data_IF_501355575773
#
_entry.id   IF_501355575773
#
_cell.length_a   1.000
_cell.length_b   1.000
_cell.length_c   1.000
_cell.angle_alpha   90.00
_cell.angle_beta   90.00
_cell.angle_gamma   90.00
#
_symmetry.space_group_name_H-M   'P 1'
#
loop_
_entity.id
_entity.type
_entity.pdbx_description
1 polymer ?
#
# COMPACT_ATOMS: atom_id res chain seq x y z
N UNK A 1 -38.90 -12.97 17.36
CA UNK A 1 -37.40 -13.21 16.87
C UNK A 1 -36.74 -12.78 17.79
N UNK A 2 -35.73 -12.94 18.90
CA UNK A 2 -34.65 -12.57 20.21
C UNK A 2 -33.69 -12.00 19.11
N UNK A 3 -33.62 -10.67 19.28
CA UNK A 3 -32.04 -9.98 18.27
C UNK A 3 -30.72 -10.29 19.08
N UNK A 4 -30.50 -11.74 18.90
CA UNK A 4 -29.02 -11.93 19.42
C UNK A 4 -28.32 -10.35 19.71
N UNK A 5 -28.27 -10.32 21.13
CA UNK A 5 -27.39 -9.09 21.05
C UNK A 5 -26.01 -9.45 20.66
N UNK A 6 -25.17 -8.72 19.47
CA UNK A 6 -23.91 -9.58 19.05
C UNK A 6 -22.90 -8.60 20.18
N UNK A 7 -22.47 -9.69 20.95
CA UNK A 7 -21.56 -9.28 22.09
C UNK A 7 -20.36 -8.33 21.19
N UNK A 8 -20.50 -7.09 21.82
CA UNK A 8 -19.17 -6.08 21.07
C UNK A 8 -17.71 -6.37 21.57
N UNK A 9 -17.05 -6.87 20.30
CA UNK A 9 -15.89 -7.15 20.54
C UNK A 9 -15.19 -6.17 21.57
N UNK A 10 -14.39 -6.54 22.86
CA UNK A 10 -13.46 -5.85 23.88
C UNK A 10 -12.51 -5.27 22.67
N UNK A 11 -11.66 -4.19 23.33
CA UNK A 11 -10.63 -3.43 22.78
C UNK A 11 -9.79 -4.04 21.61
N UNK A 12 -8.95 -5.40 22.77
CA UNK A 12 -8.25 -5.91 22.14
C UNK A 12 -8.20 -6.88 20.82
N UNK A 13 -9.70 -7.07 21.27
CA UNK A 13 -10.13 -8.26 19.72
C UNK A 13 -10.50 -7.21 18.64
N UNK A 14 -10.97 -6.58 18.79
CA UNK A 14 -11.26 -5.14 17.46
C UNK A 14 -9.72 -4.81 17.01
N UNK A 15 -8.96 -5.01 17.55
CA UNK A 15 -7.70 -4.41 17.25
C UNK A 15 -6.65 -5.35 16.46
N UNK A 16 -6.88 -6.67 16.78
CA UNK A 16 -6.95 -8.39 16.50
C UNK A 16 -7.65 -8.06 14.76
N UNK A 17 -9.20 -7.93 15.26
CA UNK A 17 -9.86 -8.20 13.67
C UNK A 17 -9.37 -6.95 13.07
N UNK A 18 -8.95 -5.91 12.82
CA UNK A 18 -8.80 -4.58 12.18
C UNK A 18 -7.68 -4.92 11.65
N UNK A 19 -6.71 -5.59 12.42
CA UNK A 19 -5.10 -5.77 11.90
C UNK A 19 -5.02 -7.00 11.01
N UNK A 20 -5.83 -8.20 11.19
CA UNK A 20 -6.38 -9.30 10.27
C UNK A 20 -6.56 -8.70 8.88
N UNK A 21 -7.75 -8.19 9.02
CA UNK A 21 -8.47 -7.34 7.69
C UNK A 21 -7.28 -6.46 7.23
N UNK A 22 -6.72 -5.61 7.43
CA UNK A 22 -5.72 -5.18 6.97
C UNK A 22 -4.49 -5.86 6.13
N UNK A 23 -4.19 -7.00 6.63
CA UNK A 23 -2.96 -7.73 6.91
C UNK A 23 -3.24 -8.42 5.43
N UNK A 24 -4.73 -9.06 5.59
CA UNK A 24 -5.07 -9.81 3.76
C UNK A 24 -4.80 -9.15 2.57
N UNK A 25 -4.39 -7.57 2.73
CA UNK A 25 -3.84 -7.44 1.44
C UNK A 25 -2.38 -6.91 1.14
N UNK A 26 -1.68 -7.01 1.98
CA UNK A 26 -0.53 -7.37 2.13
C UNK A 26 0.25 -9.05 1.74
N UNK A 27 -0.65 -10.13 2.60
CA UNK A 27 -0.73 -11.37 2.36
C UNK A 27 -0.75 -12.05 0.86
N UNK A 28 -1.73 -11.15 -0.23
CA UNK A 28 -2.22 -11.33 -1.43
C UNK A 28 -0.85 -10.98 -2.17
N UNK A 29 -0.31 -9.79 -1.96
CA UNK A 29 0.59 -9.13 -2.72
C UNK A 29 2.07 -10.52 -2.35
N UNK A 30 2.88 -10.36 -1.28
CA UNK A 30 3.71 -10.75 -0.99
C UNK A 30 4.17 -12.48 -0.66
N UNK A 31 2.97 -13.00 -0.40
CA UNK A 31 3.21 -14.29 0.03
C UNK A 31 3.49 -15.18 -1.39
N UNK A 32 2.98 -14.24 -2.87
CA UNK A 32 2.74 -14.92 -3.71
C UNK A 32 4.46 -15.23 -4.45
N UNK A 33 5.09 -14.03 -3.89
CA UNK A 33 6.24 -13.43 -4.66
C UNK A 33 7.57 -14.39 -4.67
N UNK A 34 7.26 -15.84 -4.16
CA UNK A 34 8.52 -17.13 -4.73
C UNK A 34 7.82 -17.97 -5.38
N UNK A 35 6.58 -17.90 -5.29
CA UNK A 35 5.94 -18.79 -6.41
C UNK A 35 5.75 -18.29 -7.94
N UNK A 36 6.12 -17.35 -8.26
CA UNK A 36 5.98 -16.79 -9.05
C UNK A 36 6.42 -17.52 -10.08
N UNK A 37 7.80 -18.16 -10.61
CA UNK A 37 7.90 -19.19 -11.39
C UNK A 37 7.55 -20.24 -12.02
N UNK A 38 6.87 -20.86 -10.41
CA UNK A 38 6.15 -22.09 -10.67
C UNK A 38 4.91 -21.87 -11.35
N UNK A 39 4.39 -20.45 -11.55
CA UNK A 39 3.07 -19.92 -12.00
C UNK A 39 3.11 -19.90 -13.46
N UNK A 40 4.57 -19.09 -13.88
CA UNK A 40 5.05 -18.81 -15.37
C UNK A 40 4.72 -20.44 -15.94
N UNK A 41 6.06 -21.54 -15.03
CA UNK A 41 6.11 -22.40 -15.71
C UNK A 41 4.28 -23.45 -16.23
N UNK A 42 3.57 -23.72 -15.07
CA UNK A 42 2.29 -24.18 -14.91
C UNK A 42 1.47 -23.72 -15.78
N UNK A 43 1.20 -22.24 -16.38
CA UNK A 43 0.35 -21.64 -16.67
C UNK A 43 1.39 -20.94 -18.65
N UNK A 44 2.57 -21.85 -19.04
CA UNK A 44 2.95 -21.50 -20.03
C UNK A 44 3.26 -19.98 -20.69
N UNK A 45 3.78 -19.29 -19.43
CA UNK A 45 4.04 -17.74 -19.62
C UNK A 45 5.81 -17.75 -20.57
N UNK A 46 5.29 -17.10 -21.75
CA UNK A 46 6.24 -16.91 -22.77
C UNK A 46 7.57 -16.39 -21.86
N UNK A 47 7.56 -15.26 -21.61
CA UNK A 47 8.55 -14.29 -20.87
C UNK A 47 8.00 -14.13 -19.41
N UNK A 48 9.63 -14.07 -19.02
CA UNK A 48 9.77 -14.09 -17.42
C UNK A 48 8.76 -12.65 -16.69
N UNK A 49 9.10 -11.23 -17.42
CA UNK A 49 8.51 -10.42 -16.98
C UNK A 49 6.63 -10.23 -16.54
N UNK A 50 6.44 -11.15 -17.73
CA UNK A 50 5.02 -11.39 -17.36
C UNK A 50 4.22 -11.47 -15.85
N UNK A 51 4.90 -12.75 -15.58
CA UNK A 51 4.59 -13.18 -14.35
C UNK A 51 4.57 -11.64 -13.35
N UNK A 52 5.43 -11.21 -13.56
CA UNK A 52 5.17 -9.67 -12.73
C UNK A 52 3.41 -8.73 -12.67
N UNK A 53 2.85 -9.06 -13.94
CA UNK A 53 1.45 -8.92 -13.62
C UNK A 53 0.53 -9.38 -12.77
N UNK A 54 0.74 -10.69 -12.00
CA UNK A 54 0.08 -10.59 -11.31
C UNK A 54 -0.23 -9.96 -9.79
N UNK A 55 1.14 -9.65 -9.66
CA UNK A 55 1.12 -8.24 -8.72
C UNK A 55 0.62 -7.18 -9.20
N UNK A 56 0.84 -6.71 -10.38
CA UNK A 56 0.24 -5.47 -11.21
C UNK A 56 -1.22 -5.36 -11.01
N UNK A 57 -2.04 -6.43 -11.59
CA UNK A 57 -3.59 -6.28 -11.84
C UNK A 57 -4.48 -6.35 -10.81
N UNK A 58 -3.35 -6.95 -9.71
CA UNK A 58 -4.36 -7.20 -8.10
C UNK A 58 -4.02 -5.65 -7.52
N UNK A 59 -3.28 -4.66 -7.69
CA UNK A 59 -2.75 -3.46 -7.67
C UNK A 59 -3.73 -2.40 -8.12
N UNK A 60 -3.91 -2.74 -9.57
CA UNK A 60 -4.64 -1.58 -10.56
C UNK A 60 -6.41 -2.16 -9.50
N UNK A 61 -6.77 -3.12 -9.77
CA UNK A 61 -8.24 -3.87 -8.91
C UNK A 61 -8.49 -2.88 -7.37
N UNK A 62 -7.09 -3.39 -6.63
CA UNK A 62 -7.42 -2.65 -4.90
C UNK A 62 -7.02 -1.28 -5.28
N UNK A 63 -6.76 -0.63 -6.10
CA UNK A 63 -6.57 0.75 -5.80
C UNK A 63 -7.68 1.68 -6.33
N UNK A 64 -8.20 0.97 -7.69
CA UNK A 64 -9.11 1.76 -8.89
C UNK A 64 -10.41 1.69 -7.70
N UNK A 65 -10.92 0.49 -7.22
CA UNK A 65 -11.69 0.47 -6.17
C UNK A 65 -12.36 1.33 -5.47
N UNK A 66 -11.18 1.69 -4.77
CA UNK A 66 -11.49 2.58 -3.34
C UNK A 66 -12.04 3.99 -3.22
N UNK A 67 -12.05 4.50 -4.83
CA UNK A 67 -13.30 5.36 -4.57
C UNK A 67 -14.29 5.25 -4.30
N UNK A 68 -15.25 4.17 -4.84
CA UNK A 68 -16.38 3.73 -4.61
C UNK A 68 -16.89 3.01 -3.49
N UNK A 69 -16.16 2.56 -2.87
CA UNK A 69 -16.50 1.86 -1.69
C UNK A 69 -16.87 2.64 -0.38
N UNK A 70 -16.56 4.28 -0.13
CA UNK A 70 -17.01 5.47 0.47
C UNK A 70 -18.52 5.07 0.23
N UNK A 71 -19.15 5.27 -0.56
CA UNK A 71 -19.93 6.12 -0.69
C UNK A 71 -20.85 4.87 -0.63
N UNK A 72 -20.42 3.43 -1.18
CA UNK A 72 -21.35 2.36 -1.21
C UNK A 72 -21.66 1.90 0.55
N UNK A 73 -20.75 2.35 1.28
CA UNK A 73 -20.46 2.05 2.57
C UNK A 73 -21.62 2.70 3.39
N UNK A 74 -21.75 3.55 2.64
CA UNK A 74 -22.65 4.86 3.10
C UNK A 74 -23.91 4.42 3.20
N UNK A 75 -24.13 4.16 2.32
CA UNK A 75 -25.51 4.20 1.51
C UNK A 75 -26.16 2.55 2.43
N UNK A 76 -24.96 1.33 2.17
CA UNK A 76 -25.37 0.19 2.67
C UNK A 76 -25.05 -0.34 4.20
N UNK A 77 -23.88 0.59 4.65
CA UNK A 77 -23.65 0.03 6.07
C UNK A 77 -22.23 -0.62 5.76
N UNK A 78 -21.68 -0.26 7.08
CA UNK A 78 -20.09 -0.69 6.91
C UNK A 78 -19.96 -2.28 6.66
N UNK A 79 -20.62 -3.10 7.88
CA UNK A 79 -20.84 -4.69 8.69
C UNK A 79 -20.81 -5.16 7.17
N UNK A 80 -21.84 -4.82 6.52
CA UNK A 80 -22.64 -6.05 5.35
C UNK A 80 -21.80 -6.02 4.22
N UNK A 81 -21.12 -4.52 3.82
CA UNK A 81 -20.31 -4.42 2.81
C UNK A 81 -18.57 -5.16 3.22
N UNK A 82 -18.33 -4.91 4.42
CA UNK A 82 -17.31 -5.29 5.17
C UNK A 82 -17.00 -6.99 4.47
N UNK A 83 -18.14 -7.59 4.99
CA UNK A 83 -18.10 -9.18 4.88
C UNK A 83 -18.52 -9.21 3.49
N UNK A 84 -19.68 -8.64 2.77
CA UNK A 84 -19.53 -9.30 0.98
C UNK A 84 -17.94 -8.74 0.43
N UNK A 85 -17.04 -7.83 0.76
CA UNK A 85 -15.64 -7.54 0.20
C UNK A 85 -14.98 -9.38 0.71
N UNK A 86 -15.08 -9.51 1.94
CA UNK A 86 -14.28 -10.51 2.34
C UNK A 86 -15.06 -11.79 1.23
N UNK A 87 -16.07 -11.74 1.31
CA UNK A 87 -16.76 -13.07 0.43
C UNK A 87 -15.99 -12.95 -0.31
N UNK A 88 -16.04 -11.55 -1.57
CA UNK A 88 -15.86 -11.83 -3.06
C UNK A 88 -14.26 -11.76 -2.92
N UNK A 89 -13.13 -11.60 -2.28
CA UNK A 89 -11.48 -11.91 -2.01
C UNK A 89 -11.76 -13.13 -1.92
N UNK A 90 -12.34 -14.02 -1.24
CA UNK A 90 -12.38 -15.52 -0.95
C UNK A 90 -12.27 -15.98 -2.23
N UNK A 91 -13.82 -15.72 -2.72
CA UNK A 91 -14.07 -16.49 -4.04
C UNK A 91 -13.49 -16.16 -4.95
N UNK A 92 -12.43 -14.87 -5.74
CA UNK A 92 -11.77 -14.49 -6.46
C UNK A 92 -10.08 -15.65 -6.33
N UNK A 93 -9.61 -15.04 -4.49
CA UNK A 93 -9.08 -15.96 -4.18
C UNK A 93 -8.87 -17.47 -4.92
N UNK A 94 -9.82 -18.11 -4.26
CA UNK A 94 -10.10 -19.62 -4.66
C UNK A 94 -10.22 -19.55 -6.54
N UNK A 95 -11.14 -19.06 -7.04
CA UNK A 95 -10.85 -18.99 -8.74
C UNK A 95 -9.49 -18.55 -9.11
N UNK A 96 -8.53 -17.77 -8.31
CA UNK A 96 -7.03 -18.11 -8.85
C UNK A 96 -6.70 -18.98 -8.73
N UNK A 97 -6.66 -19.48 -7.58
CA UNK A 97 -5.85 -21.09 -7.54
C UNK A 97 -6.52 -22.35 -8.44
N UNK A 98 -7.47 -22.35 -8.78
CA UNK A 98 -7.81 -22.80 -9.73
C UNK A 98 -7.72 -22.56 -11.25
N UNK A 99 -7.22 -21.31 -11.33
CA UNK A 99 -6.63 -21.09 -12.87
C UNK A 99 -6.05 -21.81 -13.52
N UNK A 100 -6.85 -22.58 -15.01
CA UNK A 100 -5.82 -23.11 -15.62
C UNK A 100 -5.51 -22.39 -16.76
N UNK A 101 -5.55 -20.69 -16.79
CA UNK A 101 -4.63 -20.05 -17.88
C UNK A 101 -4.17 -18.61 -16.71
N UNK A 102 -3.32 -17.88 -17.98
CA UNK A 102 -2.19 -16.97 -17.09
C UNK A 102 -3.80 -16.09 -17.19
N UNK A 103 -4.41 -15.96 -18.45
CA UNK A 103 -5.41 -14.60 -18.26
C UNK A 103 -6.55 -14.93 -16.87
N UNK A 104 -6.98 -15.93 -16.79
CA UNK A 104 -8.17 -16.66 -15.95
C UNK A 104 -7.70 -15.81 -14.40
N UNK A 105 -6.18 -16.23 -14.37
CA UNK A 105 -4.78 -15.79 -13.01
C UNK A 105 -5.32 -14.78 -12.87
N UNK A 106 -4.86 -13.21 -13.62
CA UNK A 106 -5.02 -12.34 -14.06
C UNK A 106 -6.70 -11.61 -13.65
N UNK A 107 -7.44 -12.27 -14.48
CA UNK A 107 -8.95 -11.81 -13.97
C UNK A 107 -9.06 -12.09 -12.77
N UNK A 108 -9.03 -13.15 -12.11
CA UNK A 108 -9.12 -13.48 -10.81
C UNK A 108 -8.50 -12.36 -9.27
N UNK A 109 -7.04 -12.00 -10.31
CA UNK A 109 -6.42 -11.07 -9.25
C UNK A 109 -6.86 -9.86 -9.39
N UNK A 110 -7.38 -9.42 -10.37
CA UNK A 110 -7.79 -7.98 -10.32
C UNK A 110 -9.00 -7.75 -9.65
N UNK A 111 -10.18 -8.78 -9.80
CA UNK A 111 -11.21 -9.28 -8.66
C UNK A 111 -11.29 -9.23 -7.35
N UNK A 112 -10.14 -10.19 -6.93
CA UNK A 112 -9.67 -10.10 -6.03
C UNK A 112 -8.97 -8.90 -5.25
N UNK A 113 -8.34 -8.15 -5.98
CA UNK A 113 -7.86 -6.63 -5.67
C UNK A 113 -8.82 -5.34 -5.26
N UNK A 114 -9.72 -5.61 -6.48
CA UNK A 114 -11.18 -5.31 -6.17
C UNK A 114 -11.94 -5.03 -4.55
N UNK A 115 -12.03 -6.31 -4.54
CA UNK A 115 -12.55 -6.80 -3.49
C UNK A 115 -11.25 -6.36 -1.76
N UNK A 116 -10.03 -6.23 -2.01
CA UNK A 116 -9.33 -5.81 -0.73
C UNK A 116 -9.26 -4.87 -0.59
N UNK A 117 -9.24 -3.83 -2.00
CA UNK A 117 -9.63 -2.21 -1.74
C UNK A 117 -10.85 -1.56 -1.01
N UNK A 118 -12.28 -2.46 -0.70
CA UNK A 118 -13.02 -2.17 0.01
C UNK A 118 -12.76 -2.12 1.06
N UNK A 119 -12.34 -3.53 1.58
CA UNK A 119 -11.72 -4.07 2.74
C UNK A 119 -10.84 -3.23 3.79
N UNK A 120 -9.97 -1.58 2.86
CA UNK A 120 -9.14 -1.11 3.34
C UNK A 120 -9.83 0.18 3.89
N UNK A 121 -10.53 0.63 3.15
CA UNK A 121 -11.29 1.76 3.23
C UNK A 121 -12.46 1.67 3.90
N UNK A 122 -12.91 0.36 4.21
CA UNK A 122 -14.02 -0.48 5.36
C UNK A 122 -13.46 -0.04 6.21
N UNK A 123 -12.37 -0.56 7.05
CA UNK A 123 -11.38 -0.77 8.20
C UNK A 123 -11.45 0.47 8.73
N UNK A 124 -11.11 1.48 7.98
CA UNK A 124 -10.35 3.25 8.10
C UNK A 124 -11.61 3.47 8.81
N UNK A 125 -13.07 3.25 7.62
CA UNK A 125 -14.02 4.20 8.26
C UNK A 125 -14.83 3.22 9.98
N UNK A 126 -14.80 2.10 9.96
CA UNK A 126 -15.18 1.38 11.24
C UNK A 126 -14.46 2.12 11.92
N UNK A 127 -13.24 2.20 12.02
CA UNK A 127 -12.11 2.60 13.22
C UNK A 127 -12.55 3.80 13.52
N UNK A 128 -12.61 4.76 12.70
CA UNK A 128 -13.49 6.34 12.59
C UNK A 128 -14.81 6.43 13.44
N UNK A 129 -15.74 5.70 13.00
CA UNK A 129 -17.04 5.57 13.62
C UNK A 129 -16.86 4.85 15.59
N UNK A 130 -16.01 4.43 15.23
CA UNK A 130 -15.87 4.31 16.81
C UNK A 130 -15.04 4.52 17.69
N UNK A 131 -14.25 5.23 17.01
CA UNK A 131 -12.68 6.18 18.02
C UNK A 131 -13.06 7.44 17.40
N UNK A 132 -12.29 7.99 18.27
CA UNK A 132 -11.97 9.65 17.79
C UNK A 132 -10.98 9.94 18.69
N UNK A 133 -10.47 11.40 18.66
CA UNK A 133 -9.13 11.81 18.49
C UNK A 133 -7.96 10.93 18.90
N UNK A 134 -7.04 10.94 20.24
CA UNK A 134 -6.12 10.15 20.77
C UNK A 134 -6.36 7.95 20.66
N UNK A 135 -7.80 7.81 21.35
CA UNK A 135 -8.00 6.67 20.96
C UNK A 135 -8.16 5.95 19.90
N UNK A 136 -8.46 7.21 18.50
CA UNK A 136 -8.43 6.55 17.38
C UNK A 136 -6.94 6.28 16.78
N UNK A 137 -5.93 7.35 17.17
CA UNK A 137 -4.52 7.28 16.76
C UNK A 137 -3.98 6.14 17.53
N UNK A 138 -4.25 6.16 18.63
CA UNK A 138 -4.14 4.39 19.13
C UNK A 138 -3.80 3.21 18.93
N UNK A 139 -5.37 2.94 18.32
CA UNK A 139 -5.61 1.78 17.50
C UNK A 139 -5.34 1.78 16.14
N UNK A 140 -5.09 2.82 15.43
CA UNK A 140 -4.39 2.85 14.19
C UNK A 140 -3.27 2.32 14.24
N UNK A 141 -2.35 3.21 14.87
CA UNK A 141 -1.03 2.43 15.61
C UNK A 141 -0.43 1.22 15.70
N UNK A 142 -1.05 1.05 16.47
CA UNK A 142 -1.26 -0.75 16.61
C UNK A 142 -1.39 -1.55 15.27
N UNK A 143 -2.44 -0.93 14.35
CA UNK A 143 -2.92 -1.81 13.36
C UNK A 143 -1.68 -1.53 12.34
N UNK A 144 -1.15 -0.31 12.24
CA UNK A 144 0.20 0.08 11.34
C UNK A 144 1.18 -1.05 11.75
N UNK A 145 1.43 -1.48 13.10
CA UNK A 145 2.13 -2.14 13.78
C UNK A 145 2.56 -3.66 12.76
N UNK A 146 1.01 -3.92 12.45
CA UNK A 146 0.51 -5.23 12.34
C UNK A 146 1.06 -5.29 10.74
N UNK A 147 0.23 -4.36 10.21
CA UNK A 147 0.62 -4.00 8.59
C UNK A 147 1.74 -3.78 8.07
N UNK A 148 2.88 -3.45 9.18
CA UNK A 148 4.06 -3.78 9.13
C UNK A 148 5.43 -4.84 8.76
N UNK A 149 4.67 -5.33 9.97
CA UNK A 149 5.46 -6.96 10.10
C UNK A 149 4.72 -7.93 9.12
N UNK A 150 3.47 -7.79 8.01
CA UNK A 150 3.32 -8.97 7.52
C UNK A 150 3.41 -8.77 6.03
N UNK A 151 4.44 -7.90 5.45
CA UNK A 151 4.92 -8.12 4.54
C UNK A 151 6.35 -8.68 4.57
N UNK A 152 6.81 -8.14 5.62
CA UNK A 152 8.12 -9.05 6.25
C UNK A 152 8.22 -10.60 6.79
N UNK A 153 6.64 -11.10 6.81
CA UNK A 153 6.57 -12.88 7.10
C UNK A 153 6.13 -13.27 5.52
N UNK A 154 5.36 -12.40 5.20
CA UNK A 154 4.47 -13.02 4.10
C UNK A 154 5.20 -14.12 2.88
N UNK A 155 6.23 -13.70 2.28
CA UNK A 155 7.07 -14.29 1.75
C UNK A 155 7.95 -15.15 1.89
N UNK A 156 8.00 -15.53 3.26
CA UNK A 156 8.52 -16.86 4.34
C UNK A 156 7.13 -18.00 4.34
N UNK A 157 5.91 -17.63 4.72
CA UNK A 157 4.77 -18.41 4.56
C UNK A 157 4.25 -18.55 3.27
N UNK A 158 4.51 -17.63 1.97
CA UNK A 158 4.40 -18.37 0.75
C UNK A 158 5.45 -19.22 0.60
N UNK A 159 7.11 -19.08 0.97
CA UNK A 159 7.89 -20.53 0.92
C UNK A 159 7.57 -21.58 1.22
N UNK A 160 7.08 -21.59 3.11
CA UNK A 160 6.37 -22.81 3.45
C UNK A 160 5.44 -23.59 2.74
N UNK A 161 4.18 -22.76 2.41
CA UNK A 161 3.08 -23.12 1.33
C UNK A 161 3.51 -24.38 0.07
N UNK A 162 4.91 -23.22 -0.33
CA UNK A 162 5.04 -23.83 -1.80
C UNK A 162 6.16 -24.81 -1.43
N UNK A 163 6.65 -24.94 -0.82
CA UNK A 163 7.81 -26.20 -0.03
C UNK A 163 6.84 -27.70 0.28
N UNK A 164 5.19 -27.36 0.80
CA UNK A 164 4.38 -28.66 0.99
C UNK A 164 3.60 -29.01 0.22
N UNK A 165 3.22 -27.74 -0.41
CA UNK A 165 1.75 -27.87 -1.44
C UNK A 165 1.61 -27.30 -2.86
N UNK A 166 3.00 -26.95 -3.09
CA UNK A 166 3.08 -25.57 -4.34
C UNK A 166 1.66 -24.40 -4.49
N UNK A 167 1.93 -23.98 -5.34
CA UNK A 167 1.77 -22.19 -5.82
C UNK A 167 0.44 -22.30 -5.08
N UNK A 168 -0.77 -23.16 -6.41
CA UNK A 168 -2.47 -23.04 -5.56
C UNK A 168 -2.59 -22.95 -4.49
N UNK A 169 -1.74 -23.55 -3.56
CA UNK A 169 -2.25 -23.48 -1.93
C UNK A 169 -1.99 -22.51 -1.18
N UNK A 170 -1.14 -21.27 -1.81
CA UNK A 170 -1.14 -19.98 -1.72
C UNK A 170 -2.66 -19.24 -1.94
N UNK A 171 -3.59 -19.48 -3.20
CA UNK A 171 -4.61 -19.04 -3.22
C UNK A 171 -5.75 -19.79 -2.35
N UNK A 172 -5.40 -21.22 -1.97
CA UNK A 172 -6.60 -22.31 -1.06
C UNK A 172 -6.58 -21.58 0.16
N UNK A 173 -5.17 -20.74 0.86
CA UNK A 173 -5.05 -20.37 1.71
C UNK A 173 -5.47 -18.73 2.48
N UNK A 174 -5.05 -18.22 1.03
CA UNK A 174 -5.74 -16.61 1.42
C UNK A 174 -7.26 -16.49 1.08
N UNK A 175 -8.39 -17.55 0.24
CA UNK A 175 -9.01 -18.04 0.31
C UNK A 175 -9.75 -18.41 1.87
N UNK A 176 -9.12 -19.66 2.59
CA UNK A 176 -9.81 -19.78 3.50
C UNK A 176 -9.63 -18.62 4.97
N UNK A 177 -8.36 -18.20 5.04
CA UNK A 177 -8.01 -16.79 5.50
C UNK A 177 -9.49 -16.05 5.31
N UNK A 178 -9.72 -15.36 3.86
CA UNK A 178 -10.64 -14.40 4.23
C UNK A 178 -11.79 -15.04 4.58
N UNK A 179 -12.46 -15.94 4.32
CA UNK A 179 -13.90 -16.42 4.93
C UNK A 179 -13.98 -17.30 6.06
N UNK A 180 -12.78 -16.90 7.04
CA UNK A 180 -12.18 -16.80 8.28
C UNK A 180 -12.63 -15.04 8.96
N UNK A 181 -12.16 -14.15 8.55
CA UNK A 181 -11.96 -13.28 8.76
C UNK A 181 -13.95 -12.41 8.38
N UNK A 182 -14.39 -13.24 7.33
CA UNK A 182 -15.83 -12.51 7.03
C UNK A 182 -16.56 -13.02 7.91
N UNK A 183 -16.38 -14.47 8.32
CA UNK A 183 -16.93 -15.11 9.70
C UNK A 183 -17.05 -14.49 11.19
N UNK A 184 -15.62 -14.24 11.22
CA UNK A 184 -15.11 -13.77 12.57
C UNK A 184 -16.03 -12.23 12.63
N UNK A 185 -15.56 -11.38 11.66
CA UNK A 185 -16.54 -10.05 11.56
C UNK A 185 -18.06 -10.26 11.58
N UNK A 186 -18.81 -11.04 10.56
CA UNK A 186 -19.83 -11.27 10.78
C UNK A 186 -20.59 -11.65 12.02
N UNK A 187 -19.99 -12.49 12.90
CA UNK A 187 -20.23 -12.73 13.81
C UNK A 187 -19.56 -11.92 15.39
N UNK A 188 -19.17 -11.10 15.46
CA UNK A 188 -18.23 -9.92 16.23
C UNK A 188 -18.31 -8.58 16.17
N UNK A 189 -18.52 -8.07 14.60
CA UNK A 189 -18.26 -6.79 14.38
C UNK A 189 -19.75 -6.34 14.56
N UNK A 190 -20.24 -5.16 15.25
CA UNK A 190 -21.46 -4.41 15.08
C UNK A 190 -21.55 -3.86 13.56
N UNK A 191 -22.54 -3.24 13.37
CA UNK A 191 -23.05 -2.66 12.44
C UNK A 191 -22.47 -0.98 13.13
N UNK A 192 -21.85 -0.21 12.73
CA UNK A 192 -21.13 1.15 13.02
C UNK A 192 -21.90 2.32 12.54
N UNK A 193 -22.76 2.19 11.57
CA UNK A 193 -23.36 3.78 10.55
C UNK A 193 -25.05 2.98 10.96
N UNK A 194 -25.42 4.13 11.91
CA UNK A 194 -26.80 3.87 12.22
C UNK A 194 -27.39 4.10 11.10
N UNK A 195 -28.43 3.42 10.97
CA UNK A 195 -29.84 3.52 9.75
C UNK A 195 -30.45 4.93 9.48
N UNK A 196 -30.02 5.74 10.17
CA UNK A 196 -30.56 7.65 10.04
C UNK A 196 -29.68 8.15 9.28
N UNK A 197 -28.36 7.73 9.54
CA UNK A 197 -27.12 8.51 8.89
C UNK A 197 -26.72 7.70 7.52
N UNK A 198 -27.55 7.15 6.88
CA UNK A 198 -26.70 6.27 5.77
C UNK A 198 -27.69 7.69 4.86
N UNK A 199 -26.67 7.63 3.76
CA UNK A 199 -26.51 8.97 2.78
C UNK A 199 -27.17 8.59 1.28
N UNK A 200 -27.83 8.96 0.92
CA UNK A 200 -27.63 8.79 -0.55
C UNK A 200 -26.70 9.38 -1.67
N UNK A 201 -26.31 8.25 -2.43
CA UNK A 201 -24.97 8.65 -3.43
C UNK A 201 -25.42 9.95 -4.38
N UNK A 202 -24.64 10.79 -3.87
CA UNK A 202 -24.59 11.79 -4.82
C UNK A 202 -23.43 12.28 -5.84
N UNK A 203 -23.53 11.89 -6.92
CA UNK A 203 -22.32 11.86 -7.79
C UNK A 203 -21.57 13.39 -8.33
N UNK A 204 -22.69 14.53 -7.79
CA UNK A 204 -22.46 16.04 -7.54
C UNK A 204 -21.30 16.30 -7.00
N UNK A 205 -21.77 15.85 -5.29
CA UNK A 205 -20.75 16.31 -4.68
C UNK A 205 -19.44 15.46 -4.36
N UNK A 206 -19.36 13.94 -4.90
CA UNK A 206 -17.93 13.46 -5.36
C UNK A 206 -17.21 14.28 -6.48
N UNK A 207 -18.18 14.87 -7.56
CA UNK A 207 -17.51 15.54 -8.23
C UNK A 207 -16.94 16.68 -8.06
N UNK A 208 -17.82 17.42 -7.54
CA UNK A 208 -17.30 18.89 -6.59
C UNK A 208 -15.92 18.15 -5.72
N UNK A 209 -15.84 17.43 -5.17
CA UNK A 209 -14.81 16.88 -4.00
C UNK A 209 -13.55 16.82 -4.82
N UNK A 210 -13.67 15.60 -6.25
CA UNK A 210 -12.59 15.60 -6.87
C UNK A 210 -11.88 16.81 -7.70
N UNK A 211 -13.04 17.32 -7.98
CA UNK A 211 -12.14 18.59 -8.37
C UNK A 211 -11.68 19.65 -7.07
N UNK A 212 -12.49 20.19 -6.21
CA UNK A 212 -11.64 20.87 -4.93
C UNK A 212 -10.03 19.88 -5.00
N UNK A 213 -10.30 18.83 -4.97
CA UNK A 213 -8.78 17.87 -4.83
C UNK A 213 -7.81 18.00 -5.85
N UNK A 214 -8.14 17.81 -6.92
CA UNK A 214 -7.29 18.10 -8.28
C UNK A 214 -7.14 19.38 -8.30
N UNK A 215 -7.79 20.50 -7.92
CA UNK A 215 -7.33 22.17 -8.54
C UNK A 215 -6.50 22.55 -7.07
N UNK A 216 -5.92 22.02 -6.09
CA UNK A 216 -5.68 22.36 -5.33
C UNK A 216 -4.29 21.84 -5.10
N UNK A 217 -3.19 23.09 -5.68
CA UNK A 217 -1.65 22.25 -6.09
C UNK A 217 -0.77 21.58 -4.62
N UNK A 218 -1.39 22.28 -3.50
CA UNK A 218 -0.24 21.16 -1.97
C UNK A 218 -1.10 19.72 -2.38
N UNK A 219 -2.43 19.60 -2.10
CA UNK A 219 -3.13 18.15 -2.11
C UNK A 219 -2.28 17.46 -3.03
N UNK A 220 -2.62 17.93 -4.85
CA UNK A 220 -2.67 17.05 -5.86
C UNK A 220 -0.72 17.02 -6.11
N UNK A 221 -0.20 17.22 -5.81
CA UNK A 221 1.20 17.56 -5.34
C UNK A 221 1.75 16.93 -4.89
N UNK A 222 1.69 16.90 -3.24
CA UNK A 222 1.76 15.86 -2.30
C UNK A 222 1.46 14.39 -2.62
N UNK A 223 0.28 14.32 -3.06
CA UNK A 223 -0.41 12.84 -3.72
C UNK A 223 0.71 12.56 -4.93
N UNK A 224 1.10 13.40 -6.21
CA UNK A 224 2.14 13.14 -7.44
C UNK A 224 3.07 12.48 -6.76
N UNK A 225 3.80 13.36 -5.88
CA UNK A 225 5.37 12.96 -5.32
C UNK A 225 5.16 11.40 -4.40
N UNK A 226 4.32 11.72 -3.87
CA UNK A 226 3.65 9.78 -3.14
C UNK A 226 3.76 9.39 -4.05
N UNK A 227 2.75 8.94 -5.16
CA UNK A 227 2.47 8.14 -6.22
C UNK A 227 4.19 7.75 -7.16
N UNK A 228 4.76 8.64 -7.00
CA UNK A 228 6.37 8.93 -7.80
C UNK A 228 7.24 7.69 -7.05
N UNK A 229 6.90 8.17 -5.89
CA UNK A 229 7.67 7.19 -4.85
C UNK A 229 7.62 5.98 -4.64
N UNK A 230 6.08 5.63 -4.68
CA UNK A 230 5.54 4.05 -4.48
C UNK A 230 5.83 3.29 -5.57
N UNK A 231 5.83 4.30 -6.81
CA UNK A 231 5.90 3.13 -7.92
C UNK A 231 7.37 2.92 -7.95
N UNK A 232 8.29 3.23 -7.69
CA UNK A 232 9.39 2.87 -7.01
C UNK A 232 9.53 1.49 -6.26
N UNK A 233 8.60 1.88 -5.16
CA UNK A 233 8.13 0.22 -4.67
C UNK A 233 7.96 -0.95 -4.85
N UNK A 234 6.68 -0.18 -5.68
CA UNK A 234 5.69 -1.25 -6.38
C UNK A 234 6.77 -1.72 -7.64
N UNK A 235 8.02 -1.23 -7.89
CA UNK A 235 8.95 -1.86 -9.43
C UNK A 235 9.57 -2.55 -8.27
N UNK A 236 10.19 -2.37 -6.99
CA UNK A 236 10.61 -3.36 -6.04
C UNK A 236 9.55 -4.40 -5.85
N UNK A 237 8.54 -4.72 -5.68
CA UNK A 237 7.87 -5.77 -5.17
C UNK A 237 7.78 -6.74 -6.38
N UNK A 238 7.40 -6.06 -7.85
CA UNK A 238 7.25 -6.41 -8.96
C UNK A 238 8.42 -7.36 -9.28
N UNK A 239 9.89 -6.77 -9.33
CA UNK A 239 11.17 -7.10 -9.91
C UNK A 239 11.77 -7.93 -8.47
N UNK A 240 11.62 -8.28 -7.19
CA UNK A 240 12.46 -8.67 -6.19
C UNK A 240 12.79 -10.19 -6.58
N UNK A 241 11.62 -11.00 -6.66
CA UNK A 241 11.92 -12.26 -6.86
C UNK A 241 12.71 -12.61 -8.23
N UNK A 242 13.02 -11.68 -9.56
CA UNK A 242 13.53 -12.63 -10.45
C UNK A 242 15.32 -11.81 -10.18
N UNK A 243 15.19 -10.58 -9.14
CA UNK A 243 16.32 -10.50 -8.69
C UNK A 243 17.30 -11.09 -7.79
N UNK A 244 16.09 -11.86 -6.97
CA UNK A 244 17.22 -13.21 -6.20
C UNK A 244 17.02 -14.56 -6.61
N UNK A 245 16.13 -14.73 -7.49
CA UNK A 245 15.97 -15.70 -8.34
C UNK A 245 17.35 -16.06 -9.33
N UNK A 246 17.21 -14.73 -10.65
CA UNK A 246 17.69 -14.89 -11.70
C UNK A 246 19.04 -14.28 -11.96
N UNK A 247 19.12 -13.26 -10.79
CA UNK A 247 20.54 -12.16 -11.13
C UNK A 247 21.06 -12.84 -9.78
N UNK A 248 21.41 -13.39 -8.81
CA UNK A 248 21.72 -13.83 -7.37
C UNK A 248 21.63 -15.35 -7.38
N UNK A 249 20.97 -15.98 -7.56
CA UNK A 249 20.57 -17.64 -7.67
C UNK A 249 20.50 -17.83 -6.61
N UNK A 250 19.76 -17.53 -5.28
CA UNK A 250 19.66 -17.24 -3.80
C UNK A 250 17.84 -17.61 -3.95
N UNK A 251 17.22 -18.33 -4.18
CA UNK A 251 15.77 -18.66 -4.29
C UNK A 251 15.47 -18.89 -2.67
N UNK A 252 16.36 -19.48 -2.01
CA UNK A 252 16.04 -19.97 -0.60
C UNK A 252 16.23 -18.15 0.43
N UNK A 253 16.77 -17.55 -0.10
CA UNK A 253 16.77 -16.53 0.75
C UNK A 253 15.55 -14.91 0.42
N UNK A 254 14.71 -15.09 -0.25
CA UNK A 254 13.59 -14.11 -1.05
C UNK A 254 13.02 -14.12 0.53
N UNK A 255 12.79 -14.68 1.12
CA UNK A 255 11.85 -14.74 2.78
C UNK A 255 12.98 -13.57 3.50
N UNK A 256 14.13 -13.73 3.56
CA UNK A 256 14.93 -13.13 4.59
C UNK A 256 15.90 -11.99 3.39
N UNK A 257 16.20 -11.67 2.60
CA UNK A 257 16.01 -10.21 1.60
C UNK A 257 14.93 -9.65 1.81
N UNK A 258 13.67 -10.06 1.60
CA UNK A 258 12.80 -9.15 1.34
C UNK A 258 12.23 -8.34 2.92
N UNK A 259 12.32 -9.43 4.02
CA UNK A 259 12.66 -8.69 5.09
C UNK A 259 13.97 -8.10 5.42
N UNK A 260 14.97 -7.75 5.30
CA UNK A 260 15.77 -7.19 5.69
C UNK A 260 15.83 -5.50 4.60
N UNK A 261 15.13 -5.77 3.80
CA UNK A 261 15.07 -4.99 2.99
C UNK A 261 13.43 -4.05 3.56
N UNK A 262 12.19 -4.65 3.77
CA UNK A 262 10.85 -4.16 4.23
C UNK A 262 10.84 -3.57 5.54
N UNK A 263 11.98 -4.29 6.28
CA UNK A 263 11.88 -4.16 8.31
C UNK A 263 12.49 -2.46 8.45
N UNK A 264 13.19 -2.33 7.39
CA UNK A 264 13.84 -0.56 7.82
C UNK A 264 13.08 0.65 7.48
N UNK A 265 12.22 0.66 6.89
CA UNK A 265 10.58 1.24 6.83
C UNK A 265 9.53 1.14 7.57
N UNK A 266 9.45 0.02 8.28
CA UNK A 266 9.12 0.31 10.17
C UNK A 266 9.60 1.16 10.87
N UNK A 267 10.96 0.50 10.96
CA UNK A 267 11.73 1.47 11.98
C UNK A 267 11.64 2.97 11.89
N UNK A 268 11.84 3.25 10.38
CA UNK A 268 11.51 4.90 9.84
C UNK A 268 10.10 5.60 10.26
N UNK A 269 8.90 4.56 9.83
CA UNK A 269 7.80 4.84 10.29
C UNK A 269 7.50 5.62 12.14
N UNK A 270 8.03 4.51 12.41
CA UNK A 270 8.54 4.76 13.79
C UNK A 270 9.13 6.19 14.14
N UNK A 271 10.40 6.12 13.62
CA UNK A 271 10.80 7.44 13.83
C UNK A 271 10.15 8.62 13.62
N UNK A 272 9.73 8.69 12.03
CA UNK A 272 8.46 9.86 11.71
C UNK A 272 7.74 10.15 13.04
N UNK A 273 7.03 9.31 13.89
CA UNK A 273 5.75 9.58 14.75
C UNK A 273 6.46 10.53 15.70
N UNK A 274 7.53 10.86 16.13
CA UNK A 274 8.28 11.06 16.95
C UNK A 274 9.31 12.71 16.29
N UNK A 275 9.74 12.53 15.63
CA UNK A 275 10.10 13.75 14.51
C UNK A 275 9.48 14.97 14.10
N UNK A 276 8.07 14.27 13.22
CA UNK A 276 7.03 15.03 12.87
C UNK A 276 6.81 16.55 13.56
N UNK A 277 6.80 15.71 14.93
CA UNK A 277 6.21 16.89 16.18
C UNK A 277 7.10 17.95 16.09
N UNK A 278 8.56 17.63 16.23
CA UNK A 278 9.83 18.86 15.99
C UNK A 278 9.82 19.12 14.96
N UNK A 279 10.04 18.68 13.55
CA UNK A 279 10.45 19.34 12.27
C UNK A 279 9.68 19.52 11.30
N UNK A 280 8.59 19.15 11.75
CA UNK A 280 7.20 19.63 11.14
C UNK A 280 7.61 18.19 9.13
N UNK A 281 6.03 18.62 9.36
CA UNK A 281 6.00 17.21 8.07
C UNK A 281 6.61 17.45 6.73
N UNK A 282 6.74 18.73 5.96
CA UNK A 282 7.21 19.38 5.00
C UNK A 282 8.85 19.54 4.93
N UNK A 283 9.18 19.81 5.83
CA UNK A 283 10.89 19.47 6.42
C UNK A 283 11.25 17.84 6.06
N UNK A 284 10.42 16.94 6.56
CA UNK A 284 10.77 15.33 7.29
C UNK A 284 10.36 14.88 5.58
N UNK A 285 9.60 15.46 4.95
CA UNK A 285 9.09 14.59 3.41
C UNK A 285 10.08 15.45 2.39
N UNK A 286 10.95 16.53 2.61
CA UNK A 286 11.81 16.94 1.63
C UNK A 286 13.47 16.55 1.93
N UNK A 287 13.57 16.10 3.03
CA UNK A 287 14.96 15.53 3.48
C UNK A 287 14.84 13.90 3.30
N UNK A 288 13.72 13.79 3.59
CA UNK A 288 13.43 11.73 2.81
C UNK A 288 13.35 11.77 1.40
N UNK A 289 12.86 12.39 0.72
CA UNK A 289 12.79 12.45 -0.76
C UNK A 289 14.17 12.38 -0.88
N UNK A 290 14.98 13.78 -0.78
CA UNK A 290 16.04 13.84 -0.90
C UNK A 290 17.07 12.97 -0.73
N UNK A 291 17.32 12.07 0.59
CA UNK A 291 18.05 10.98 1.15
C UNK A 291 17.95 9.83 0.22
N UNK A 292 16.27 9.59 -0.20
CA UNK A 292 16.07 8.88 -1.42
C UNK A 292 16.68 8.61 -2.53
N UNK A 293 16.53 9.43 -3.21
CA UNK A 293 16.57 9.97 -4.53
C UNK A 293 18.98 10.06 -4.31
N UNK A 294 19.80 10.77 -3.38
CA UNK A 294 20.71 10.12 -2.73
C UNK A 294 21.31 8.87 -3.02
N UNK A 295 20.53 7.92 -2.27
CA UNK A 295 21.12 6.19 -1.90
C UNK A 295 20.85 5.46 -3.08
N UNK A 296 19.15 6.29 -3.90
CA UNK A 296 19.43 5.35 -5.36
C UNK A 296 20.35 5.83 -6.73
N UNK A 297 20.92 7.30 -6.31
CA UNK A 297 22.05 7.61 -6.96
C UNK A 297 23.31 7.14 -6.55
N UNK A 298 23.64 6.90 -5.72
CA UNK A 298 24.66 6.11 -4.52
C UNK A 298 25.00 5.19 -4.99
N UNK A 299 23.55 3.86 -5.09
CA UNK A 299 22.79 2.57 -5.58
C UNK A 299 23.69 2.17 -6.89
N UNK A 300 22.98 3.04 -7.84
CA UNK A 300 23.35 3.21 -9.49
C UNK A 300 25.11 3.26 -9.43
N UNK A 301 25.42 4.81 -9.52
CA UNK A 301 26.67 4.98 -9.46
C UNK A 301 27.42 3.13 -8.92
N UNK A 302 27.50 2.93 -7.48
CA UNK A 302 28.05 1.47 -7.38
C UNK A 302 28.14 0.21 -8.15
N UNK A 303 26.47 -0.19 -8.52
CA UNK A 303 26.65 -1.21 -9.59
C UNK A 303 26.96 -0.67 -10.67
N UNK A 304 26.80 0.37 -11.21
CA UNK A 304 27.84 0.53 -12.96
C UNK A 304 29.39 0.63 -12.34
N UNK A 305 30.16 0.99 -11.58
CA UNK A 305 31.32 0.98 -11.54
C UNK A 305 31.94 -0.14 -10.83
N UNK A 306 31.41 -0.99 -10.09
CA UNK A 306 31.97 -2.38 -9.38
C UNK A 306 31.46 -3.88 -9.75
N UNK A 307 29.82 -3.26 -10.53
CA UNK A 307 28.96 -4.76 -10.16
C UNK A 307 28.49 -4.81 -8.44
N UNK A 308 27.19 -5.87 -8.52
CA UNK A 308 26.92 -6.12 -7.30
C UNK A 308 26.72 -7.60 -7.16
N UNK A 309 26.98 -7.60 -5.34
CA UNK A 309 26.41 -8.97 -4.45
C UNK A 309 25.52 -8.57 -4.01
N UNK A 310 25.04 -9.87 -3.68
CA UNK A 310 23.13 -10.10 -2.63
C UNK A 310 23.57 -8.65 -1.73
N UNK A 311 24.08 -9.29 -1.25
CA UNK A 311 24.16 -8.50 0.26
C UNK A 311 24.70 -6.93 0.29
N UNK A 312 24.97 -6.64 -1.00
CA UNK A 312 25.35 -4.86 -1.37
C UNK A 312 24.20 -4.47 -2.02
N UNK A 313 22.91 -4.98 -2.74
CA UNK A 313 22.08 -4.95 -3.27
C UNK A 313 21.68 -4.68 -1.83
N UNK A 314 21.09 -5.68 -0.92
CA UNK A 314 20.08 -5.71 0.10
C UNK A 314 20.39 -4.38 1.34
N UNK A 315 22.04 -4.05 1.39
CA UNK A 315 22.10 -2.66 2.48
C UNK A 315 21.56 -1.90 1.50
N UNK A 316 21.79 -1.26 0.23
CA UNK A 316 21.42 -0.33 -0.42
C UNK A 316 20.30 0.55 -0.41
N UNK A 317 19.79 -1.04 -0.93
CA UNK A 317 18.22 -0.95 -1.44
C UNK A 317 17.35 -0.77 0.14
N UNK A 318 17.63 -1.28 0.99
CA UNK A 318 17.30 -1.32 2.49
C UNK A 318 17.50 0.34 3.13
N UNK A 319 18.30 0.79 2.79
CA UNK A 319 18.48 2.42 2.88
C UNK A 319 17.42 3.13 2.57
N UNK A 320 17.73 2.85 1.00
CA UNK A 320 16.37 3.80 -0.02
C UNK A 320 14.91 3.36 0.48
N UNK A 321 14.64 2.05 0.50
CA UNK A 321 13.34 2.09 0.92
C UNK A 321 12.57 1.95 2.39
N UNK A 322 14.05 2.60 3.93
CA UNK A 322 13.69 3.42 4.85
C UNK A 322 13.09 4.18 4.21
N UNK A 323 13.71 4.97 3.41
CA UNK A 323 12.81 6.20 3.45
C UNK A 323 11.11 6.72 2.74
N UNK A 324 10.74 5.52 3.02
CA UNK A 324 8.85 5.43 2.15
C UNK A 324 8.42 5.43 3.68
N UNK A 325 9.19 5.27 4.89
CA UNK A 325 8.63 5.49 6.15
C UNK A 325 7.87 6.82 6.57
N UNK A 326 8.79 7.72 5.99
CA UNK A 326 8.59 9.00 6.10
C UNK A 326 7.79 9.79 4.91
N UNK A 327 8.14 8.94 4.07
CA UNK A 327 7.89 10.05 2.33
C UNK A 327 6.17 9.82 2.37
N UNK A 328 5.63 8.53 2.81
CA UNK A 328 3.91 7.98 2.90
C UNK A 328 3.40 8.94 3.72
N UNK A 329 3.80 8.75 5.04
CA UNK A 329 3.47 9.90 6.14
C UNK A 329 2.77 11.27 5.78
N UNK A 330 3.91 11.65 5.61
CA UNK A 330 4.66 13.18 5.75
C UNK A 330 3.75 13.60 4.03
N UNK A 331 3.96 12.75 3.29
CA UNK A 331 3.04 13.19 1.79
C UNK A 331 1.00 13.34 2.07
N UNK A 332 0.81 12.37 2.66
CA UNK A 332 -0.09 12.20 2.82
C UNK A 332 -1.35 13.09 3.75
N UNK A 333 -0.37 13.56 4.91
CA UNK A 333 -0.83 14.44 5.60
C UNK A 333 -0.71 15.83 5.27
N UNK A 334 0.31 16.22 4.25
CA UNK A 334 0.28 17.80 3.88
C UNK A 334 -0.71 17.28 2.52
N UNK A 335 -1.22 16.46 1.69
CA UNK A 335 -2.08 16.13 0.32
C UNK A 335 -3.06 16.19 1.41
N UNK A 336 -3.59 16.28 2.49
CA UNK A 336 -4.81 16.24 3.35
C UNK A 336 -5.29 17.72 3.55
N UNK A 337 -3.78 18.45 3.97
CA UNK A 337 -4.23 19.28 4.91
C UNK A 337 -5.02 20.64 4.41
N UNK A 338 -5.19 21.55 2.71
CA UNK A 338 -5.83 21.92 2.29
C UNK A 338 -7.62 21.92 2.02
N UNK A 339 -8.04 19.85 2.58
CA UNK A 339 -8.88 19.39 1.51
C UNK A 339 -9.82 18.84 2.90
N UNK A 340 -9.05 19.04 4.13
CA UNK A 340 -10.00 18.24 5.57
C UNK A 340 -11.65 18.15 5.55
N UNK A 341 -11.98 19.28 4.88
CA UNK A 341 -13.56 19.40 4.89
C UNK A 341 -14.10 18.30 3.97
N UNK A 342 -13.52 17.70 3.03
CA UNK A 342 -13.78 16.63 1.85
C UNK A 342 -12.91 15.62 2.38
N UNK A 343 -12.54 15.22 3.26
CA UNK A 343 -11.72 14.17 3.79
C UNK A 343 -11.54 12.66 3.51
N UNK A 344 -13.17 12.13 3.44
CA UNK A 344 -13.34 10.88 2.64
C UNK A 344 -13.38 10.98 1.55
N UNK A 345 -13.43 11.58 0.51
CA UNK A 345 -13.50 11.75 -0.86
C UNK A 345 -12.10 11.72 -1.25
N UNK A 346 -11.41 12.94 -0.66
CA UNK A 346 -9.90 13.53 -1.20
C UNK A 346 -9.05 12.65 -0.60
N UNK A 347 -8.97 11.40 0.10
CA UNK A 347 -8.60 10.73 0.77
C UNK A 347 -8.27 9.47 -0.10
N UNK A 348 -9.82 9.00 -0.81
CA UNK A 348 -9.97 7.94 -1.54
C UNK A 348 -9.36 8.26 -3.24
N UNK A 349 -9.66 9.80 -3.57
CA UNK A 349 -8.75 9.91 -4.72
C UNK A 349 -7.75 9.90 -4.82
N UNK A 350 -6.90 10.38 -3.25
CA UNK A 350 -5.04 9.92 -3.25
C UNK A 350 -4.83 8.40 -3.10
N UNK A 351 -5.47 7.80 -2.60
CA UNK A 351 -5.32 6.38 -2.52
C UNK A 351 -5.05 5.55 -3.73
N UNK A 352 -6.16 5.80 -4.40
CA UNK A 352 -6.60 5.61 -6.06
C UNK A 352 -5.05 6.25 -6.93
N UNK A 353 -4.71 7.38 -7.45
CA UNK A 353 -4.00 8.02 -7.93
C UNK A 353 -2.59 7.28 -7.48
N UNK A 354 -2.41 7.22 -5.88
CA UNK A 354 -1.12 6.71 -5.46
C UNK A 354 -0.80 5.24 -5.70
N UNK A 355 -1.90 4.69 -5.82
CA UNK A 355 -2.11 3.10 -5.77
C UNK A 355 -2.02 2.65 -7.08
N UNK A 356 -2.83 2.94 -8.24
CA UNK A 356 -2.87 2.87 -9.83
C UNK A 356 -1.66 3.46 -10.07
N UNK A 357 -1.41 4.87 -10.21
CA UNK A 357 -0.12 5.45 -10.76
C UNK A 357 0.95 4.85 -10.00
N UNK A 358 1.18 4.66 -9.12
CA UNK A 358 2.33 3.66 -8.15
C UNK A 358 2.39 2.44 -9.10
N UNK A 359 0.95 1.78 -9.22
CA UNK A 359 1.49 0.20 -9.76
C UNK A 359 1.69 0.20 -11.72
N UNK A 360 1.11 1.44 -11.81
CA UNK A 360 1.42 1.68 -13.06
C UNK A 360 3.10 1.35 -13.67
N UNK A 361 4.06 2.65 -12.64
CA UNK A 361 4.98 2.99 -12.91
C UNK A 361 6.19 1.74 -12.14
N UNK A 362 5.38 1.08 -11.31
CA UNK A 362 6.20 0.07 -10.74
C UNK A 362 5.87 -1.37 -12.33
N UNK A 363 4.80 -1.69 -12.40
CA UNK A 363 4.55 -2.22 -14.06
C UNK A 363 6.17 -1.75 -15.01
N UNK A 364 6.13 -0.65 -15.02
CA UNK A 364 7.00 0.21 -16.56
C UNK A 364 8.53 -0.40 -16.01
N UNK A 365 8.66 -0.37 -14.72
CA UNK A 365 10.40 -0.32 -14.02
C UNK A 365 10.24 -1.79 -14.53
N UNK A 366 9.58 -2.73 -13.70
CA UNK A 366 9.42 -4.34 -14.00
C UNK A 366 9.44 -5.47 -15.45
N UNK A 367 8.81 -4.49 -16.42
CA UNK A 367 9.09 -4.71 -17.51
C UNK A 367 10.32 -4.31 -18.07
N UNK A 368 10.78 -3.38 -17.95
CA UNK A 368 12.81 -3.38 -18.16
C UNK A 368 13.08 -4.50 -17.13
N UNK A 369 13.18 -4.95 -16.69
CA UNK A 369 14.10 -6.17 -16.58
C UNK A 369 14.50 -7.00 -17.36
N UNK A 370 16.07 -7.08 -17.41
CA UNK A 370 16.98 -7.87 -18.02
C UNK A 370 17.98 -8.50 -18.15
N UNK A 371 17.56 -9.22 -16.73
CA UNK A 371 18.76 -9.74 -15.94
C UNK A 371 19.26 -8.99 -15.33
N UNK A 372 19.74 -7.69 -15.11
CA UNK A 372 20.61 -7.29 -13.65
C UNK A 372 19.39 -6.56 -12.83
N UNK A 373 20.17 -5.79 -12.20
CA UNK A 373 18.81 -4.42 -11.08
C UNK A 373 19.35 -3.76 -11.22
N UNK A 374 20.08 -3.31 -12.55
CA UNK A 374 20.20 -1.39 -12.99
C UNK A 374 18.66 -0.97 -13.53
N UNK A 375 17.50 -1.79 -14.11
CA UNK A 375 16.60 -1.13 -14.22
C UNK A 375 15.88 -0.75 -13.54
N UNK A 376 15.50 -1.65 -12.15
CA UNK A 376 15.20 -1.28 -11.11
C UNK A 376 15.93 -0.12 -10.42
N UNK A 377 16.78 -0.14 -9.71
CA UNK A 377 17.88 0.73 -9.48
C UNK A 377 17.35 2.38 -9.90
N UNK A 378 17.51 2.12 -11.62
CA UNK A 378 17.21 3.39 -12.63
C UNK A 378 16.14 3.97 -12.40
N UNK A 379 15.11 3.21 -12.28
CA UNK A 379 13.21 3.45 -11.68
C UNK A 379 13.48 3.94 -10.40
N UNK A 380 14.16 3.92 -9.73
CA UNK A 380 14.07 4.52 -8.02
C UNK A 380 14.68 6.14 -8.47
N UNK A 381 16.18 5.63 -8.92
CA UNK A 381 16.25 7.12 -9.28
C UNK A 381 15.19 8.31 -10.25
N UNK A 382 14.92 7.75 -11.50
CA UNK A 382 13.78 8.52 -11.94
C UNK A 382 12.88 9.11 -11.30
N UNK A 383 12.20 8.03 -9.97
CA UNK A 383 11.09 8.24 -9.10
C UNK A 383 11.40 9.04 -8.04
N UNK A 384 12.48 8.95 -7.84
CA UNK A 384 13.17 9.87 -6.52
C UNK A 384 13.42 11.32 -7.19
N UNK A 385 14.10 11.41 -8.22
CA UNK A 385 14.55 12.79 -8.44
C UNK A 385 13.13 13.83 -9.26
N UNK A 386 12.04 12.73 -9.75
CA UNK A 386 10.85 13.59 -10.15
C UNK A 386 9.78 13.36 -8.98
N UNK A 387 10.10 12.73 -7.63
CA UNK A 387 8.92 12.79 -6.64
C UNK A 387 9.62 13.82 -5.61
N UNK A 388 11.15 14.06 -5.62
CA UNK A 388 11.98 15.42 -5.11
C UNK A 388 11.36 16.64 -5.93
N UNK A 389 10.97 16.54 -7.33
CA UNK A 389 10.62 18.24 -7.79
C UNK A 389 9.34 18.51 -7.29
N UNK A 390 8.88 17.61 -8.03
CA UNK A 390 7.36 17.46 -7.22
C UNK A 390 6.68 18.18 -6.01
N UNK A 391 7.69 17.50 -5.41
CA UNK A 391 7.46 18.06 -3.86
C UNK A 391 7.83 19.54 -3.30
N UNK A 392 8.95 20.06 -4.56
CA UNK A 392 9.37 21.43 -4.24
C UNK A 392 7.99 21.58 -4.14
N UNK A 393 8.10 21.94 -6.03
CA UNK A 393 7.03 22.60 -6.53
C UNK A 393 5.59 22.78 -5.65
N UNK A 394 4.91 21.41 -4.93
CA UNK A 394 3.75 21.45 -4.35
C UNK A 394 3.90 22.46 -2.99
N UNK A 395 5.12 22.36 -1.90
CA UNK A 395 5.59 22.89 -1.18
C UNK A 395 6.48 24.20 -1.17
N UNK A 396 5.98 24.88 -1.83
CA UNK A 396 7.13 26.62 -1.69
C UNK A 396 7.18 26.68 -0.27
N UNK A 397 8.55 27.50 -0.44
CA UNK A 397 8.84 28.03 0.93
C UNK A 397 8.12 29.26 1.38
N UNK A 398 7.73 28.81 3.04
CA UNK A 398 6.70 29.96 3.56
C UNK A 398 7.71 30.81 2.78
N UNK A 399 6.69 32.56 2.72
CA UNK A 399 7.40 33.78 2.05
C UNK A 399 7.64 34.39 4.24
N UNK A 400 8.55 34.86 3.91
CA UNK A 400 9.27 35.11 5.44
C UNK A 400 8.11 36.14 5.69
N UNK A 401 7.53 36.23 6.72
CA UNK A 401 6.76 37.26 7.06
C UNK A 401 7.70 38.72 6.85
N UNK A 402 6.46 39.78 6.32
CA UNK A 402 7.57 40.99 6.05
C UNK A 402 7.67 41.36 7.60
N UNK A 403 9.37 41.70 7.27
CA UNK A 403 10.19 42.52 8.73
C UNK A 403 9.18 43.23 9.49
N UNK A 404 9.01 42.90 10.48
CA UNK A 404 8.46 43.97 11.49
C UNK A 404 9.37 45.38 11.92
N UNK A 405 9.99 45.77 10.64
CA UNK A 405 10.72 47.22 11.02
C UNK A 405 10.20 48.18 10.88
N UNK A 406 8.95 48.38 11.28
CA UNK A 406 7.70 49.61 10.64
C UNK A 406 7.24 49.55 12.67
N UNK A 407 7.45 48.37 13.51
CA UNK A 407 6.64 48.38 14.97
C UNK A 407 7.94 49.66 15.81
N UNK A 408 8.74 50.02 15.17
CA UNK A 408 9.71 50.89 16.29
C UNK A 408 9.42 52.62 16.10
N UNK A 409 8.54 52.89 15.52
CA UNK A 409 8.30 54.02 15.22
C UNK A 409 7.20 54.66 16.11
N UNK A 410 6.41 53.47 16.50
CA UNK A 410 5.36 54.92 17.64
C UNK A 410 5.30 54.22 19.04
#
# INVERSE_FOLDING_TARGET
MQSQATRIPGKREFVILVAALMAANALAIDSMLPALPQIGEALGVATDNRRQLVITVYLLGFGGSQIFYGPLADRFGRKAMLIGCMLFYALFAALAGLAGSMNLLLAARFMQGVAAGGTRVLVVAIVRDRFHGSAMAQIMSLVMIVFMLVPVLAPTIGQGILAIAGWRHIFIALAAYAVALALWGGVRMPETLASADRRALSVANIADAVRQTLGNRTSIGNTFAATLAFGGLFGFIGSIQQIVFDVFNRPELIGLVFACIAGPMGLSSYANSRLVMRLGARRLLLTALGLFTFMALLHLAIVLAYGETLWVFVVLQAMTTACFGLVGANSGALAMEPVGHIAGTASALQGLITTVGGALIGLVVGQLFNGTTVPLIAGFVACGVLALAVALWANPKPKAAPDDADAALF
#
